data_IF_491368273993
#
_entry.id   IF_491368273993
#
_cell.length_a   1.000
_cell.length_b   1.000
_cell.length_c   1.000
_cell.angle_alpha   90.00
_cell.angle_beta   90.00
_cell.angle_gamma   90.00
#
_symmetry.space_group_name_H-M   'P 1'
#
loop_
_entity.id
_entity.type
_entity.pdbx_description
1 polymer ?
#
# COMPACT_ATOMS: atom_id res chain seq x y z
N UNK A 1 6.65 5.37 -10.57
CA UNK A 1 7.76 5.96 -11.41
C UNK A 1 8.62 5.14 -11.26
N UNK A 2 9.91 4.63 -12.18
CA UNK A 2 11.05 3.78 -12.15
C UNK A 2 11.70 4.50 -10.45
N UNK A 3 11.99 5.86 -10.47
CA UNK A 3 12.76 6.18 -9.34
C UNK A 3 12.26 5.99 -7.91
N UNK A 4 11.02 5.86 -7.92
CA UNK A 4 10.10 5.33 -6.63
C UNK A 4 10.79 3.85 -6.15
N UNK A 5 10.88 3.00 -7.24
CA UNK A 5 11.35 1.54 -7.59
C UNK A 5 12.32 1.81 -7.03
N UNK A 6 13.11 2.29 -7.62
CA UNK A 6 14.78 2.71 -7.12
C UNK A 6 15.26 2.93 -5.82
N UNK A 7 14.45 3.93 -5.31
CA UNK A 7 14.63 4.67 -3.58
C UNK A 7 13.78 3.54 -2.89
N UNK A 8 12.62 2.90 -3.48
CA UNK A 8 12.18 1.78 -2.57
C UNK A 8 13.35 0.99 -2.41
N UNK A 9 14.42 0.04 -3.25
CA UNK A 9 14.42 -1.09 -3.48
C UNK A 9 15.82 -0.56 -2.48
N UNK A 10 16.56 0.46 -2.20
CA UNK A 10 17.59 1.50 -1.25
C UNK A 10 16.89 1.49 -0.45
N UNK A 11 16.02 1.41 0.06
CA UNK A 11 15.47 1.78 1.26
C UNK A 11 15.24 0.14 2.29
N UNK A 12 15.68 -0.69 1.35
CA UNK A 12 14.72 -2.06 1.84
C UNK A 12 13.09 -2.33 1.67
N UNK A 13 12.60 -1.96 0.34
CA UNK A 13 11.46 -2.28 0.47
C UNK A 13 11.19 -2.63 -1.15
N UNK A 14 10.24 -3.00 -1.09
CA UNK A 14 9.78 -3.25 -1.99
C UNK A 14 8.40 -2.68 -2.47
N UNK A 15 7.56 -2.27 -3.77
CA UNK A 15 6.41 -2.22 -3.86
C UNK A 15 5.72 -2.87 -4.97
N UNK A 16 4.52 -3.67 -4.19
CA UNK A 16 3.69 -4.17 -4.77
C UNK A 16 2.24 -4.14 -4.44
N UNK A 17 1.45 -3.98 -5.31
CA UNK A 17 -0.31 -3.61 -5.17
C UNK A 17 -0.83 -4.70 -4.68
N UNK A 18 -1.24 -4.25 -3.55
CA UNK A 18 -2.05 -4.97 -2.56
C UNK A 18 -3.74 -4.65 -1.79
N UNK A 19 -4.53 -6.01 -2.51
CA UNK A 19 -5.87 -5.88 -1.69
C UNK A 19 -5.56 -6.22 -0.48
N UNK A 20 -6.13 -5.37 0.70
CA UNK A 20 -6.39 -5.51 2.24
C UNK A 20 -7.57 -5.16 2.39
N UNK A 21 -8.28 -6.08 3.16
CA UNK A 21 -9.25 -6.17 4.30
C UNK A 21 -9.31 -6.78 5.54
N UNK A 22 -9.92 -5.88 6.07
CA UNK A 22 -10.18 -6.15 7.89
C UNK A 22 -10.84 -5.69 8.89
N UNK A 23 -11.74 -6.33 9.54
CA UNK A 23 -12.81 -6.17 10.47
C UNK A 23 -12.43 -5.05 11.58
N UNK A 24 -12.97 -4.19 11.59
CA UNK A 24 -12.54 -3.51 13.16
C UNK A 24 -13.39 -3.01 13.39
N UNK A 25 -14.06 -3.97 14.64
CA UNK A 25 -15.44 -3.11 15.51
C UNK A 25 -16.53 -2.94 14.73
N UNK A 26 -16.59 -4.13 13.97
CA UNK A 26 -17.97 -4.17 13.02
C UNK A 26 -17.79 -3.65 11.71
N UNK A 27 -17.09 -2.95 11.49
CA UNK A 27 -17.02 -2.31 10.77
C UNK A 27 -15.80 -2.98 9.67
N UNK A 28 -15.95 -2.90 8.12
CA UNK A 28 -15.09 -3.17 7.42
C UNK A 28 -14.19 -1.90 6.70
N UNK A 29 -12.60 -2.44 6.75
CA UNK A 29 -11.91 -1.38 5.71
C UNK A 29 -11.25 -2.55 4.93
N UNK A 30 -11.41 -1.98 3.70
CA UNK A 30 -10.62 -2.42 2.32
C UNK A 30 -10.55 -1.03 1.57
N UNK A 31 -9.28 -2.03 1.19
CA UNK A 31 -7.88 -0.86 0.24
C UNK A 31 -7.87 -2.10 -1.11
N UNK A 32 -7.10 -1.50 -2.42
CA UNK A 32 -6.58 -1.69 -3.41
C UNK A 32 -5.45 -0.62 -3.89
N UNK A 33 -3.96 -0.72 -2.80
CA UNK A 33 -3.15 0.61 -3.67
C UNK A 33 -1.59 -0.34 -3.73
N UNK A 34 -0.98 0.80 -4.42
CA UNK A 34 1.02 0.34 -4.28
C UNK A 34 0.77 0.21 -3.01
N UNK A 35 1.79 -0.49 -2.65
CA UNK A 35 1.92 -0.22 -0.93
C UNK A 35 3.97 -0.43 -0.80
N UNK A 36 4.72 -0.23 -0.19
CA UNK A 36 6.11 -0.51 0.30
C UNK A 36 5.84 -1.42 1.11
N UNK A 37 6.84 -2.84 0.78
CA UNK A 37 6.69 -3.91 2.02
C UNK A 37 8.44 -3.90 1.94
N UNK A 38 8.13 -4.62 3.43
CA UNK A 38 10.05 -4.71 3.49
C UNK A 38 10.04 -5.62 2.78
N UNK A 39 11.60 -6.08 2.25
CA UNK A 39 12.43 -7.21 1.63
C UNK A 39 12.41 -8.10 2.34
N UNK A 40 12.15 -8.63 3.71
CA UNK A 40 12.09 -9.67 4.52
C UNK A 40 10.69 -9.91 4.78
N UNK A 41 9.69 -9.58 4.51
CA UNK A 41 8.62 -9.97 4.14
C UNK A 41 8.15 -10.98 3.40
N UNK A 42 7.11 -12.12 3.64
CA UNK A 42 6.99 -13.17 2.70
C UNK A 42 6.15 -12.58 1.59
N UNK A 43 5.43 -11.69 1.48
CA UNK A 43 4.57 -11.03 0.50
C UNK A 43 5.24 -10.81 -0.60
N UNK A 44 7.02 -9.95 0.05
CA UNK A 44 7.83 -9.12 -1.01
C UNK A 44 8.60 -10.24 -1.73
N UNK A 45 8.36 -11.34 -1.56
CA UNK A 45 8.89 -13.12 -2.58
C UNK A 45 8.15 -13.17 -3.51
N UNK A 46 6.65 -12.60 -3.34
CA UNK A 46 5.73 -13.25 -4.72
C UNK A 46 6.08 -12.25 -5.82
N UNK A 47 6.54 -13.01 -6.50
CA UNK A 47 6.66 -12.27 -8.23
C UNK A 47 6.75 -13.49 -9.23
N UNK A 48 6.14 -12.44 -10.23
CA UNK A 48 6.18 -13.14 -11.64
C UNK A 48 4.28 -13.47 -11.79
N UNK A 49 3.95 -14.37 -12.15
CA UNK A 49 3.01 -14.94 -12.49
C UNK A 49 1.93 -15.20 -10.67
N UNK A 50 3.02 -15.19 -9.92
CA UNK A 50 2.44 -15.70 -8.28
C UNK A 50 1.47 -15.00 -7.96
N UNK A 51 0.46 -15.11 -7.01
CA UNK A 51 -0.58 -14.61 -6.45
C UNK A 51 -0.03 -14.97 -4.89
N UNK A 52 -0.77 -14.29 -4.08
CA UNK A 52 -0.65 -14.69 -2.40
C UNK A 52 -1.98 -14.30 -1.72
N UNK A 53 -2.49 -15.09 -1.30
CA UNK A 53 -3.62 -14.64 -0.06
C UNK A 53 -2.99 -14.93 1.56
N UNK A 54 -2.88 -13.72 2.09
CA UNK A 54 -2.59 -13.94 3.52
C UNK A 54 -3.70 -13.40 4.34
N UNK A 55 -4.36 -14.58 5.30
CA UNK A 55 -5.56 -14.46 6.46
C UNK A 55 -4.95 -14.70 7.18
N UNK A 56 -5.40 -13.76 8.23
CA UNK A 56 -4.90 -13.51 10.04
C UNK A 56 -6.32 -14.05 10.40
N UNK A 57 -6.55 -15.19 11.25
CA UNK A 57 -7.58 -15.68 11.84
C UNK A 57 -7.62 -16.18 12.85
N UNK A 58 -8.61 -16.46 13.86
CA UNK A 58 -8.52 -16.87 15.22
C UNK A 58 -9.31 -18.06 15.17
N UNK A 59 -9.16 -19.19 16.01
CA UNK A 59 -7.92 -19.09 16.58
C UNK A 59 -6.57 -19.53 15.56
N UNK A 60 -6.62 -20.28 14.14
CA UNK A 60 -5.93 -20.28 13.69
C UNK A 60 -4.32 -19.93 13.26
N UNK A 61 -4.30 -18.34 13.54
CA UNK A 61 -3.42 -17.47 13.08
C UNK A 61 -3.29 -16.55 12.04
N UNK A 62 -1.97 -17.09 11.14
CA UNK A 62 -1.93 -16.27 9.72
C UNK A 62 -1.50 -17.65 8.94
N UNK A 63 -2.39 -17.53 7.92
CA UNK A 63 -2.64 -18.69 6.69
C UNK A 63 -2.26 -18.12 5.40
N UNK A 64 -1.15 -18.69 4.90
CA UNK A 64 -0.77 -18.02 3.09
C UNK A 64 -1.26 -19.33 2.54
N UNK A 65 -2.00 -18.53 0.89
CA UNK A 65 -2.41 -19.42 -0.07
C UNK A 65 -1.66 -18.65 -0.90
N UNK A 66 -0.73 -19.62 -1.53
CA UNK A 66 0.25 -19.04 -2.78
C UNK A 66 0.11 -19.88 -4.00
N UNK A 67 -0.12 -19.50 -5.53
CA UNK A 67 -0.69 -19.99 -6.30
C UNK A 67 -0.55 -19.16 -7.66
N UNK A 68 -0.16 -19.79 -9.16
CA UNK A 68 -0.28 -19.16 -10.11
C UNK A 68 -1.38 -18.22 -10.16
N UNK A 69 -1.53 -17.22 -10.50
CA UNK A 69 -2.96 -16.27 -10.80
C UNK A 69 -3.09 -16.34 -12.48
N UNK A 70 -2.23 -16.64 -13.36
CA UNK A 70 -2.26 -16.70 -14.21
C UNK A 70 -1.85 -17.72 -15.29
N UNK A 71 -2.38 -18.24 -16.67
CA UNK A 71 -1.95 -19.55 -17.02
C UNK A 71 -3.19 -19.94 -17.92
N UNK A 72 -2.66 -20.53 -18.58
CA UNK A 72 -3.62 -21.72 -19.04
C UNK A 72 -3.69 -22.76 -18.30
N UNK A 73 -2.46 -22.98 -18.09
CA UNK A 73 -2.40 -24.68 -17.29
C UNK A 73 -3.40 -24.40 -15.65
N UNK A 74 -2.96 -23.54 -15.16
CA UNK A 74 -3.65 -23.00 -13.33
C UNK A 74 -5.09 -22.84 -13.90
N UNK A 75 -5.72 -22.09 -15.01
CA UNK A 75 -6.77 -22.14 -15.43
C UNK A 75 -7.47 -23.12 -15.44
N UNK A 76 -6.86 -24.38 -16.17
CA UNK A 76 -7.74 -25.41 -16.77
C UNK A 76 -7.46 -26.27 -15.76
N UNK A 77 -6.77 -26.17 -14.91
CA UNK A 77 -7.09 -26.58 -13.30
C UNK A 77 -7.85 -26.34 -12.31
N UNK A 78 -7.83 -25.31 -12.52
CA UNK A 78 -9.38 -24.33 -11.57
C UNK A 78 -10.90 -24.52 -12.12
N UNK A 79 -11.04 -24.54 -13.41
CA UNK A 79 -12.22 -25.20 -14.00
C UNK A 79 -12.42 -26.97 -14.33
N UNK A 80 -11.40 -27.80 -14.15
CA UNK A 80 -12.05 -29.17 -14.42
C UNK A 80 -11.67 -29.10 -13.10
N UNK A 81 -11.50 -28.54 -11.87
CA UNK A 81 -11.73 -28.91 -10.27
C UNK A 81 -13.39 -28.88 -9.91
N UNK A 82 -13.91 -27.18 -10.65
CA UNK A 82 -14.95 -26.95 -10.14
C UNK A 82 -16.06 -27.84 -10.95
N UNK A 83 -15.66 -28.12 -12.02
CA UNK A 83 -16.98 -28.95 -12.89
C UNK A 83 -16.59 -30.70 -12.29
N UNK A 84 -15.74 -30.88 -11.87
CA UNK A 84 -15.78 -32.57 -11.12
C UNK A 84 -16.39 -32.27 -9.89
N UNK A 85 -16.52 -31.19 -8.93
CA UNK A 85 -16.61 -30.97 -7.98
C UNK A 85 -18.63 -30.32 -7.81
N UNK A 86 -18.75 -30.17 -9.41
CA UNK A 86 -20.42 -29.78 -9.51
C UNK A 86 -20.97 -31.23 -9.92
N UNK A 87 -20.18 -32.45 -10.61
CA UNK A 87 -20.78 -33.28 -10.89
C UNK A 87 -20.55 -34.37 -9.75
N UNK A 88 -19.79 -34.47 -9.01
CA UNK A 88 -19.58 -34.99 -7.48
C UNK A 88 -20.94 -34.74 -6.66
N UNK A 89 -21.71 -33.34 -6.64
CA UNK A 89 -22.99 -33.09 -6.00
C UNK A 89 -22.28 -32.20 -5.34
N UNK A 90 -21.02 -31.48 -5.14
CA UNK A 90 -20.95 -30.73 -3.82
C UNK A 90 -20.93 -29.27 -4.13
N UNK A 91 -21.85 -29.40 -3.88
CA UNK A 91 -22.94 -27.93 -4.59
C UNK A 91 -22.96 -27.18 -2.95
N UNK A 92 -21.75 -26.49 -2.05
CA UNK A 92 -21.91 -25.83 -1.21
C UNK A 92 -22.19 -24.19 -1.35
N UNK A 93 -22.72 -23.35 -0.63
CA UNK A 93 -23.28 -22.08 -0.76
C UNK A 93 -21.44 -21.27 0.20
N UNK A 94 -21.07 -20.61 -1.27
CA UNK A 94 -19.96 -19.81 -1.07
C UNK A 94 -19.84 -19.19 0.76
N UNK A 95 -18.98 -19.48 1.37
CA UNK A 95 -18.69 -18.90 3.14
C UNK A 95 -19.44 -19.36 3.51
N UNK A 96 -20.48 -21.10 3.64
CA UNK A 96 -21.18 -21.90 4.15
C UNK A 96 -22.47 -21.23 4.77
N UNK A 97 -23.00 -20.11 4.52
CA UNK A 97 -24.11 -19.19 5.14
C UNK A 97 -24.89 -18.61 3.25
N UNK A 98 -25.90 -18.47 3.30
CA UNK A 98 -27.08 -18.14 2.32
C UNK A 98 -26.98 -16.68 2.41
N UNK A 99 -27.52 -16.13 1.08
CA UNK A 99 -27.34 -14.75 1.06
C UNK A 99 -27.78 -13.79 1.68
N UNK A 100 -29.18 -14.62 2.40
CA UNK A 100 -30.19 -13.81 3.08
C UNK A 100 -29.92 -13.71 4.37
N UNK A 101 -28.85 -14.55 5.17
CA UNK A 101 -28.47 -14.30 6.51
C UNK A 101 -26.89 -13.45 6.44
N UNK A 102 -26.19 -13.38 5.37
CA UNK A 102 -25.33 -12.12 5.19
C UNK A 102 -25.38 -10.90 5.43
N UNK A 103 -24.68 -10.57 6.64
CA UNK A 103 -24.87 -8.93 6.97
C UNK A 103 -24.56 -8.21 6.13
N UNK A 104 -24.78 -6.75 6.01
CA UNK A 104 -24.32 -5.89 5.63
C UNK A 104 -23.33 -5.05 6.38
N UNK A 105 -22.35 -4.97 6.14
CA UNK A 105 -21.19 -4.50 7.49
C UNK A 105 -21.25 -2.78 7.06
N UNK A 106 -21.07 -1.42 7.56
CA UNK A 106 -20.41 -0.73 7.58
C UNK A 106 -19.11 -0.35 6.88
N UNK A 107 -18.56 0.38 6.35
CA UNK A 107 -17.43 0.75 5.81
C UNK A 107 -16.67 2.02 6.69
N UNK A 108 -15.48 1.87 7.05
CA UNK A 108 -14.97 2.38 7.79
C UNK A 108 -13.67 3.24 7.02
N UNK A 109 -13.59 4.72 7.13
CA UNK A 109 -13.09 5.21 6.45
C UNK A 109 -11.40 5.36 6.83
N UNK A 110 -10.27 5.21 5.22
CA UNK A 110 -9.12 5.24 5.49
C UNK A 110 -8.63 6.32 6.17
N UNK A 111 -9.70 7.50 5.84
CA UNK A 111 -9.32 8.98 6.81
C UNK A 111 -8.56 8.86 8.68
N UNK A 112 -9.15 7.99 8.92
CA UNK A 112 -8.55 7.90 10.21
C UNK A 112 -7.80 6.77 10.24
N UNK A 113 -7.21 6.27 9.63
CA UNK A 113 -6.04 4.73 9.49
C UNK A 113 -4.67 5.77 9.49
N UNK A 114 -3.84 4.76 10.54
CA UNK A 114 -2.42 5.11 10.48
C UNK A 114 -1.84 4.64 10.02
N UNK A 115 -0.35 4.73 9.16
CA UNK A 115 0.15 4.68 8.30
C UNK A 115 1.56 5.47 7.96
N UNK A 116 2.53 4.89 7.82
CA UNK A 116 3.86 5.49 7.68
C UNK A 116 4.00 5.16 6.33
N UNK A 117 4.61 6.33 5.55
CA UNK A 117 4.47 6.67 4.22
C UNK A 117 5.95 6.66 3.86
N UNK A 118 5.99 6.38 2.48
CA UNK A 118 7.15 7.22 1.41
C UNK A 118 6.51 8.21 0.95
N UNK A 119 7.30 9.59 0.87
CA UNK A 119 6.57 10.62 0.03
C UNK A 119 7.51 11.10 -1.37
N UNK A 120 7.61 11.69 -2.28
CA UNK A 120 8.84 12.20 -2.97
C UNK A 120 8.29 13.54 -3.42
N UNK A 121 8.95 14.27 -3.52
CA UNK A 121 8.50 15.82 -3.82
C UNK A 121 10.06 15.97 -4.82
N UNK A 122 9.52 16.47 -6.20
CA UNK A 122 10.59 17.28 -6.77
C UNK A 122 10.30 18.83 -6.80
N UNK A 123 11.41 19.31 -6.44
CA UNK A 123 11.50 20.43 -5.65
C UNK A 123 12.52 21.66 -6.97
N UNK A 124 12.22 22.74 -6.21
CA UNK A 124 13.86 23.77 -6.91
C UNK A 124 14.70 23.91 -5.91
N UNK A 125 15.92 23.67 -6.34
CA UNK A 125 16.93 23.65 -5.15
C UNK A 125 17.57 24.54 -5.01
N UNK A 126 16.98 25.18 -3.97
CA UNK A 126 16.81 26.91 -3.13
C UNK A 126 16.85 26.66 -2.22
N UNK A 127 17.89 27.78 -1.33
CA UNK A 127 17.58 27.71 0.28
C UNK A 127 16.10 27.88 0.78
N UNK A 128 15.72 27.36 1.84
CA UNK A 128 14.65 27.54 2.47
C UNK A 128 13.56 26.64 2.15
N UNK A 129 13.81 25.61 0.62
CA UNK A 129 12.99 25.08 0.43
C UNK A 129 12.50 23.79 1.24
N UNK A 130 13.71 22.86 1.57
CA UNK A 130 13.43 22.17 3.19
C UNK A 130 13.14 22.51 4.15
N UNK A 131 13.05 23.80 4.76
CA UNK A 131 12.86 24.37 6.08
C UNK A 131 11.19 24.90 5.50
N UNK A 132 10.31 24.98 5.02
CA UNK A 132 9.21 25.08 4.01
C UNK A 132 8.54 23.68 4.74
N UNK A 133 8.87 22.88 3.60
CA UNK A 133 8.70 21.47 3.63
C UNK A 133 8.62 20.48 5.00
N UNK A 134 9.61 21.03 5.56
CA UNK A 134 9.63 20.58 6.99
C UNK A 134 8.85 21.06 8.03
N UNK A 135 7.86 22.34 7.87
CA UNK A 135 7.33 22.98 8.47
C UNK A 135 5.98 22.87 8.36
N UNK A 136 5.51 22.13 7.12
CA UNK A 136 4.40 21.69 6.59
C UNK A 136 4.04 20.12 7.43
N UNK A 137 5.32 19.30 7.30
CA UNK A 137 5.15 18.22 8.31
C UNK A 137 4.48 18.33 10.09
N UNK A 138 5.31 19.67 10.35
CA UNK A 138 5.42 19.62 12.05
C UNK A 138 3.83 20.48 11.86
N UNK A 139 3.73 21.16 11.33
CA UNK A 139 2.49 22.00 11.03
C UNK A 139 1.02 20.76 11.16
N UNK A 140 0.94 19.71 10.69
CA UNK A 140 0.02 18.85 10.08
C UNK A 140 0.74 17.09 11.09
N UNK A 141 1.28 17.76 12.15
CA UNK A 141 1.76 16.93 13.12
C UNK A 141 2.15 15.06 12.74
N UNK A 142 3.08 15.33 11.84
CA UNK A 142 3.84 14.24 10.73
C UNK A 142 5.13 14.24 11.20
N UNK A 143 5.59 13.21 11.58
CA UNK A 143 6.86 13.06 12.07
C UNK A 143 7.83 12.31 10.94
N UNK A 144 9.10 12.83 11.30
CA UNK A 144 9.88 12.51 9.68
C UNK A 144 10.72 11.47 10.38
N UNK A 145 10.79 10.53 9.83
CA UNK A 145 11.81 9.45 10.41
C UNK A 145 13.35 9.26 9.63
N UNK A 146 12.95 9.63 8.42
CA UNK A 146 13.88 9.53 7.43
C UNK A 146 13.48 10.44 6.61
N UNK A 147 14.83 11.48 5.96
CA UNK A 147 14.65 12.36 4.97
C UNK A 147 16.09 12.27 4.23
N UNK A 148 15.73 12.08 2.87
CA UNK A 148 16.86 12.24 2.05
C UNK A 148 16.96 13.19 0.97
N UNK A 149 17.82 14.08 0.59
CA UNK A 149 17.69 14.79 -0.13
C UNK A 149 18.98 14.53 -1.98
N UNK A 150 18.37 14.18 -3.03
CA UNK A 150 19.29 14.03 -3.93
C UNK A 150 19.23 15.24 -5.18
N UNK A 151 20.43 15.73 -5.12
CA UNK A 151 20.13 17.09 -5.98
C UNK A 151 20.68 16.06 -7.69
N UNK A 152 19.48 16.99 -8.46
CA UNK A 152 19.47 16.55 -9.27
C UNK A 152 21.13 16.93 -10.24
N UNK A 153 21.42 16.14 -11.59
CA UNK A 153 22.92 16.81 -12.58
C UNK A 153 22.39 17.63 -12.85
N UNK A 154 21.42 18.39 -13.20
CA UNK A 154 21.37 20.10 -13.97
C UNK A 154 21.27 21.42 -12.64
N UNK A 155 21.69 20.89 -11.20
CA UNK A 155 21.46 21.57 -9.48
C UNK A 155 20.47 22.49 -10.03
N UNK A 156 19.26 22.55 -10.54
CA UNK A 156 18.48 23.33 -10.50
C UNK A 156 17.07 22.94 -9.86
N UNK A 157 17.02 21.52 -9.18
CA UNK A 157 16.25 20.42 -8.85
C UNK A 157 16.46 20.03 -8.27
N UNK A 158 15.72 19.60 -7.25
CA UNK A 158 15.76 18.45 -6.14
C UNK A 158 15.04 17.42 -5.83
N UNK A 159 15.29 16.21 -5.45
CA UNK A 159 14.27 15.29 -5.06
C UNK A 159 14.47 15.25 -3.66
N UNK A 160 13.48 15.25 -2.94
CA UNK A 160 13.49 15.20 -1.82
C UNK A 160 12.58 13.90 -1.04
N UNK A 161 13.10 12.83 -0.74
CA UNK A 161 12.28 11.52 -0.07
C UNK A 161 12.10 11.57 1.46
N UNK A 162 11.04 11.58 1.67
CA UNK A 162 10.42 11.49 3.23
C UNK A 162 9.72 10.27 3.45
N UNK A 163 10.32 9.54 4.59
CA UNK A 163 9.55 8.62 4.79
C UNK A 163 9.27 9.15 6.85
N UNK A 164 8.01 8.74 6.73
CA UNK A 164 7.73 9.19 7.71
C UNK A 164 7.34 8.37 9.15
N UNK A 165 6.84 8.34 10.54
CA UNK A 165 6.36 7.69 11.20
C UNK A 165 5.27 7.32 11.57
N UNK A 166 4.47 6.22 11.82
CA UNK A 166 3.26 6.55 11.81
C UNK A 166 2.50 7.42 12.00
N UNK A 167 1.14 8.14 11.18
CA UNK A 167 0.14 9.29 11.00
C UNK A 167 -0.97 8.87 10.68
N UNK A 168 -1.94 9.82 10.90
CA UNK A 168 -3.05 9.68 10.33
C UNK A 168 -3.13 9.90 8.78
N UNK A 169 -4.05 9.13 7.61
CA UNK A 169 -3.87 9.39 6.70
C UNK A 169 -4.34 10.47 5.64
N UNK A 170 -5.51 11.07 6.91
CA UNK A 170 -5.45 12.73 6.73
C UNK A 170 -4.85 13.76 7.01
N UNK A 171 -3.34 13.40 7.89
CA UNK A 171 -2.50 14.12 7.92
C UNK A 171 -1.56 14.38 7.02
N UNK A 172 -1.68 12.82 6.21
CA UNK A 172 -0.57 12.73 5.20
C UNK A 172 -1.45 13.35 4.09
N UNK A 173 -2.39 13.11 3.98
CA UNK A 173 -3.15 13.97 2.59
C UNK A 173 -2.94 15.61 3.23
N UNK A 174 -3.14 16.02 4.08
CA UNK A 174 -2.92 17.24 3.97
C UNK A 174 -1.54 17.80 3.75
N UNK A 175 -0.22 17.14 4.58
CA UNK A 175 0.73 17.51 3.55
C UNK A 175 1.20 17.72 2.64
N UNK A 176 0.56 16.55 1.29
CA UNK A 176 0.52 16.90 0.22
C UNK A 176 0.04 17.69 -0.49
N UNK A 177 -1.09 17.88 -0.08
CA UNK A 177 -2.16 18.94 -0.50
C UNK A 177 -1.34 20.40 -0.38
N UNK A 178 -0.56 20.60 0.72
CA UNK A 178 -0.31 21.80 1.27
C UNK A 178 1.38 21.75 0.08
N UNK A 179 1.96 21.33 -0.21
CA UNK A 179 3.17 21.22 -0.62
C UNK A 179 3.26 21.54 -2.18
N UNK A 180 2.31 20.69 -2.50
CA UNK A 180 1.77 20.58 -4.25
C UNK A 180 1.65 21.99 -4.35
N UNK A 181 0.53 22.66 -3.51
CA UNK A 181 0.27 23.91 -3.84
C UNK A 181 1.57 25.69 -3.73
N UNK A 182 2.38 24.71 -3.61
CA UNK A 182 3.74 25.83 -3.58
C UNK A 182 4.31 25.99 -4.59
N UNK A 183 4.78 27.18 -4.50
CA UNK A 183 5.59 27.74 -6.05
C UNK A 183 6.75 27.09 -6.40
N UNK A 184 7.66 26.35 -5.47
CA UNK A 184 8.65 25.31 -5.26
C UNK A 184 8.54 24.28 -6.33
N UNK A 185 7.41 23.87 -6.00
CA UNK A 185 7.09 22.31 -6.55
C UNK A 185 7.22 22.28 -7.79
N UNK A 186 7.92 21.24 -8.74
CA UNK A 186 8.06 21.18 -9.77
C UNK A 186 7.37 20.09 -10.70
N UNK A 187 6.77 19.29 -9.79
CA UNK A 187 6.00 18.17 -10.18
C UNK A 187 5.16 17.32 -9.16
N UNK A 188 4.18 17.06 -9.34
CA UNK A 188 2.67 16.52 -8.38
C UNK A 188 3.97 15.41 -7.34
N UNK A 189 3.41 15.95 -6.32
CA UNK A 189 4.16 14.87 -5.23
C UNK A 189 3.44 13.53 -5.17
N UNK A 190 4.39 12.32 -5.05
CA UNK A 190 4.29 11.07 -4.73
C UNK A 190 3.94 10.49 -3.26
N UNK A 191 2.82 9.72 -3.09
CA UNK A 191 2.89 9.12 -2.13
C UNK A 191 2.62 7.59 -1.75
N UNK A 192 3.09 6.63 -1.28
CA UNK A 192 3.28 5.68 -1.37
C UNK A 192 3.11 4.79 0.24
N UNK A 193 2.22 4.19 0.51
CA UNK A 193 2.45 3.94 1.73
C UNK A 193 2.71 2.85 2.26
N UNK A 194 3.16 2.41 3.64
CA UNK A 194 3.87 1.49 3.73
C UNK A 194 3.53 0.71 4.86
N UNK A 195 3.09 -0.82 3.96
CA UNK A 195 2.49 -1.80 4.83
C UNK A 195 3.38 -2.53 6.14
N UNK A 196 2.29 -2.92 7.40
CA UNK A 196 2.69 -3.42 8.37
C UNK A 196 2.72 -5.02 7.80
N UNK A 197 3.90 -5.66 7.88
CA UNK A 197 4.38 -6.94 7.57
C UNK A 197 3.74 -7.66 9.18
#
# INVERSE_FOLDING_TARGET
EKIDIDNANKLGYKIKLLGFSELINNQVFQRVHPTLIKKSSYIASIDGVLNAVIVDGYPVGQSVIQGEGAGPEATTSALVSDISSILRGNIKFPFSISNKERKKLNYKSIDDRYFSAYLRFEVLDKPGVLSNITNIFSKNKVSIKRLIQNPNKSKKFSSIVVITHNSKNKSLNKVIKQIENKSFVVKKPKLIRIGSS
#
